data_IF_694379984032
#
_entry.id   IF_694379984032
#
_cell.length_a   1.000
_cell.length_b   1.000
_cell.length_c   1.000
_cell.angle_alpha   90.00
_cell.angle_beta   90.00
_cell.angle_gamma   90.00
#
_symmetry.space_group_name_H-M   'P 1'
#
loop_
_entity.id
_entity.type
_entity.pdbx_description
1 polymer ?
#
# COMPACT_ATOMS: atom_id res chain seq x y z
N UNK A 1 15.85 14.15 30.93
CA UNK A 1 14.95 12.97 30.36
C UNK A 1 15.21 13.02 28.75
N UNK A 2 16.00 11.63 28.64
CA UNK A 2 15.73 11.42 27.01
C UNK A 2 14.17 11.53 26.02
N UNK A 3 14.24 11.94 24.83
CA UNK A 3 13.05 12.27 23.83
C UNK A 3 12.63 10.69 23.78
N UNK A 4 11.37 10.41 24.05
CA UNK A 4 10.29 9.36 23.10
C UNK A 4 10.16 9.31 22.24
N UNK A 5 10.45 9.10 21.02
CA UNK A 5 10.11 9.05 19.79
C UNK A 5 9.79 7.67 18.93
N UNK A 6 8.16 7.95 19.02
CA UNK A 6 7.29 6.58 18.16
C UNK A 6 6.89 7.00 16.66
N UNK A 7 7.79 6.22 16.02
CA UNK A 7 6.72 6.35 14.55
C UNK A 7 5.98 4.98 14.07
N UNK A 8 5.45 5.08 12.81
CA UNK A 8 4.84 3.99 12.50
C UNK A 8 4.41 3.81 11.15
N UNK A 9 4.03 2.92 10.46
CA UNK A 9 3.53 2.52 9.04
C UNK A 9 1.92 2.62 9.34
N UNK A 10 1.33 3.26 8.35
CA UNK A 10 0.08 2.57 8.30
C UNK A 10 -0.27 2.57 6.89
N UNK A 11 -0.47 1.43 6.30
CA UNK A 11 -0.32 0.57 4.63
C UNK A 11 -1.82 0.90 4.53
N UNK A 12 -2.32 1.53 3.13
CA UNK A 12 -3.89 1.61 2.88
C UNK A 12 -3.63 1.02 1.76
N UNK A 13 -3.82 -0.37 1.56
CA UNK A 13 -4.20 -1.14 0.28
C UNK A 13 -5.59 -1.09 -0.38
N UNK A 14 -5.59 0.25 -1.19
CA UNK A 14 -6.53 0.55 -2.15
C UNK A 14 -7.03 -0.40 -3.48
N UNK A 15 -5.95 -0.66 -3.72
CA UNK A 15 -5.44 -1.43 -5.03
C UNK A 15 -6.94 -0.97 -6.73
N UNK A 16 -7.71 -1.75 -6.62
CA UNK A 16 -8.69 -1.20 -7.43
C UNK A 16 -9.92 -0.67 -6.82
N UNK A 17 -10.03 -0.46 -5.63
CA UNK A 17 -11.01 -0.06 -4.97
C UNK A 17 -11.06 1.61 -5.04
N UNK A 18 -9.80 1.98 -5.52
CA UNK A 18 -10.42 3.44 -5.24
C UNK A 18 -10.08 4.37 -6.41
N UNK A 19 -10.02 3.34 -7.44
CA UNK A 19 -10.18 4.00 -8.89
C UNK A 19 -11.60 4.42 -8.96
N UNK A 20 -12.71 3.72 -8.65
CA UNK A 20 -14.14 4.34 -8.64
C UNK A 20 -14.53 5.18 -7.72
N UNK A 21 -13.94 4.92 -6.59
CA UNK A 21 -14.13 5.87 -5.21
C UNK A 21 -13.22 7.29 -5.42
N UNK A 22 -12.21 7.29 -5.75
CA UNK A 22 -11.45 8.71 -5.80
C UNK A 22 -11.03 9.23 -7.21
N UNK A 23 -10.15 8.20 -7.85
CA UNK A 23 -9.72 8.57 -8.76
C UNK A 23 -10.60 8.54 -10.63
N UNK A 24 -11.59 8.39 -10.68
CA UNK A 24 -12.28 8.39 -11.58
C UNK A 24 -11.92 7.36 -12.58
N UNK A 25 -11.14 6.13 -12.39
CA UNK A 25 -10.59 5.35 -13.07
C UNK A 25 -11.44 3.95 -13.74
N UNK A 26 -13.02 4.13 -13.09
CA UNK A 26 -13.60 2.59 -13.13
C UNK A 26 -13.73 2.35 -14.21
N UNK A 27 -13.95 2.68 -15.72
CA UNK A 27 -13.68 2.47 -17.02
C UNK A 27 -12.59 2.58 -17.66
N UNK A 28 -11.09 2.53 -17.21
CA UNK A 28 -9.76 2.80 -17.75
C UNK A 28 -9.24 1.18 -17.27
N UNK A 29 -9.29 0.24 -18.48
CA UNK A 29 -8.06 -0.62 -17.85
C UNK A 29 -7.10 -0.71 -17.87
N UNK A 30 -6.30 0.71 -18.01
CA UNK A 30 -4.96 1.15 -17.33
C UNK A 30 -4.82 1.12 -16.20
N UNK A 31 -5.74 1.92 -15.38
CA UNK A 31 -5.96 1.85 -14.12
C UNK A 31 -6.16 0.96 -13.35
N UNK A 32 -7.40 -0.04 -14.28
CA UNK A 32 -7.64 -1.32 -13.57
C UNK A 32 -6.59 -2.17 -13.43
N UNK A 33 -5.89 -2.07 -14.28
CA UNK A 33 -4.48 -2.95 -14.46
C UNK A 33 -3.44 -2.75 -13.38
N UNK A 34 -3.26 -1.57 -13.37
CA UNK A 34 -2.60 -0.58 -12.51
C UNK A 34 -3.09 -1.16 -10.77
N UNK A 35 -3.95 -0.96 -10.52
CA UNK A 35 -4.92 -1.65 -9.18
C UNK A 35 -4.38 -2.92 -9.28
N UNK A 36 -4.67 -4.04 -9.83
CA UNK A 36 -4.59 -5.20 -10.00
C UNK A 36 -2.82 -5.71 -9.59
N UNK A 37 -1.79 -5.08 -10.01
CA UNK A 37 -0.55 -4.88 -10.50
C UNK A 37 0.16 -4.79 -8.40
N UNK A 38 -0.80 -3.46 -7.79
CA UNK A 38 -0.30 -2.92 -6.79
C UNK A 38 -0.51 -4.18 -5.26
N UNK A 39 -1.52 -4.73 -6.10
CA UNK A 39 -1.89 -6.12 -5.18
C UNK A 39 -1.14 -7.34 -4.89
N UNK A 40 -0.93 -7.52 -6.30
CA UNK A 40 -0.01 -8.84 -6.66
C UNK A 40 1.60 -8.42 -6.24
N UNK A 41 1.81 -7.53 -6.43
CA UNK A 41 3.80 -7.75 -6.26
C UNK A 41 3.77 -6.30 -5.57
N UNK A 42 3.23 -5.47 -5.17
CA UNK A 42 3.28 -4.31 -4.34
C UNK A 42 3.44 -4.29 -3.07
N UNK A 43 2.15 -5.54 -2.61
CA UNK A 43 1.99 -5.38 -1.41
C UNK A 43 3.51 -6.37 -0.75
N UNK A 44 3.21 -7.61 -1.39
CA UNK A 44 3.91 -8.59 -1.59
C UNK A 44 5.90 -8.32 -1.17
N UNK A 45 5.69 -7.01 -1.92
CA UNK A 45 7.17 -6.24 -1.61
C UNK A 45 7.23 -5.55 -0.72
N UNK A 46 6.09 -4.64 0.02
CA UNK A 46 6.35 -4.31 1.03
C UNK A 46 6.19 -5.27 2.53
N UNK A 47 5.58 -6.63 2.43
CA UNK A 47 5.73 -7.75 3.53
C UNK A 47 7.61 -8.04 3.59
N UNK A 48 7.88 -8.26 2.44
CA UNK A 48 9.03 -8.46 2.32
C UNK A 48 10.04 -7.14 2.79
N UNK A 49 9.56 -5.94 2.52
CA UNK A 49 10.56 -4.71 3.24
C UNK A 49 10.40 -4.78 4.44
N UNK A 50 8.83 -4.98 5.41
CA UNK A 50 8.85 -5.36 6.79
C UNK A 50 9.56 -6.43 7.23
N UNK A 51 9.64 -7.15 6.72
CA UNK A 51 10.46 -8.46 7.11
C UNK A 51 11.78 -7.91 7.13
N UNK A 52 12.34 -7.50 6.29
CA UNK A 52 14.28 -7.20 6.08
C UNK A 52 14.56 -6.24 7.29
N UNK A 53 13.41 -5.87 7.68
CA UNK A 53 13.84 -4.48 8.78
C UNK A 53 13.42 -4.87 9.89
N UNK A 54 12.72 -5.94 9.90
CA UNK A 54 12.19 -6.46 11.43
C UNK A 54 11.19 -5.14 11.68
N UNK A 55 10.54 -4.99 11.33
CA UNK A 55 9.45 -3.54 11.30
C UNK A 55 8.19 -4.15 11.33
N UNK A 56 7.01 -3.48 12.09
CA UNK A 56 5.55 -3.72 11.87
C UNK A 56 5.00 -2.76 11.36
N UNK A 57 4.00 -2.83 10.31
CA UNK A 57 3.48 -1.74 9.81
C UNK A 57 1.85 -2.69 10.42
N UNK A 58 0.80 -1.25 10.27
CA UNK A 58 -0.60 -1.54 10.74
C UNK A 58 -1.26 -1.58 9.51
#
# INVERSE_FOLDING_TARGET
>A
MLKRIICSYCVDVDAIARWPGSYGGQDSRSDISGGLFAVIYDVCRLLQLFDKYNTKAI
#
